data_IF_835769944427
#
_entry.id   IF_835769944427
#
_cell.length_a   1.000
_cell.length_b   1.000
_cell.length_c   1.000
_cell.angle_alpha   90.00
_cell.angle_beta   90.00
_cell.angle_gamma   90.00
#
_symmetry.space_group_name_H-M   'P 1'
#
loop_
_entity.id
_entity.type
_entity.pdbx_description
1 polymer ?
#
# COMPACT_ATOMS: atom_id res chain seq x y z
N UNK A 1 -1.45 0.85 10.12
CA UNK A 1 -2.29 0.44 8.59
C UNK A 1 -2.04 0.84 7.67
N UNK A 2 -1.26 -0.25 6.81
CA UNK A 2 -0.41 -0.12 5.64
C UNK A 2 -1.54 0.41 4.68
N UNK A 3 -1.98 1.58 4.43
CA UNK A 3 -2.79 2.02 2.91
C UNK A 3 -1.98 1.44 1.69
N UNK A 4 -2.80 0.34 1.34
CA UNK A 4 -2.36 -0.11 0.25
C UNK A 4 -3.40 0.69 -0.64
N UNK A 5 -3.10 1.82 -1.15
CA UNK A 5 -4.37 2.81 -1.74
C UNK A 5 -4.17 2.74 -2.93
N UNK A 6 -5.44 1.86 -3.60
CA UNK A 6 -5.30 1.79 -4.99
C UNK A 6 -6.23 3.08 -5.80
N UNK A 7 -5.45 4.23 -5.83
CA UNK A 7 -5.67 5.49 -6.77
C UNK A 7 -5.25 5.21 -8.16
N UNK A 8 -6.25 5.52 -8.92
CA UNK A 8 -6.31 5.70 -10.26
C UNK A 8 -4.46 5.81 -11.33
N UNK A 9 -4.44 5.01 -11.92
CA UNK A 9 -3.57 5.24 -12.79
C UNK A 9 -2.27 5.40 -12.02
N UNK A 10 -1.51 3.80 -11.78
CA UNK A 10 -0.23 3.51 -11.28
C UNK A 10 0.23 2.79 -12.32
N UNK A 11 1.22 2.46 -12.29
CA UNK A 11 2.11 1.85 -13.42
C UNK A 11 1.92 0.08 -12.94
N UNK A 12 2.09 0.00 -11.67
CA UNK A 12 2.16 -0.98 -10.77
C UNK A 12 0.78 -1.79 -11.45
N UNK A 13 0.00 -1.20 -11.46
CA UNK A 13 -1.50 -2.53 -11.50
C UNK A 13 -1.78 -2.13 -13.11
N UNK A 14 -1.04 -1.89 -14.04
CA UNK A 14 -0.97 -2.13 -15.27
C UNK A 14 -0.26 -3.61 -15.37
N UNK A 15 1.20 -3.39 -15.02
CA UNK A 15 2.15 -4.31 -15.25
C UNK A 15 1.81 -5.60 -14.45
N UNK A 16 1.01 -5.37 -13.44
CA UNK A 16 0.67 -7.29 -12.78
C UNK A 16 1.50 -7.07 -11.61
N UNK A 17 2.41 -5.96 -11.31
CA UNK A 17 3.54 -6.03 -9.83
C UNK A 17 2.62 -5.35 -8.78
N UNK A 18 3.54 -5.75 -7.71
CA UNK A 18 3.17 -5.52 -6.35
C UNK A 18 3.19 -4.05 -6.05
N UNK A 19 2.64 -3.60 -5.24
CA UNK A 19 2.19 -1.89 -5.08
C UNK A 19 2.10 -1.59 -3.25
N UNK A 20 3.57 -0.69 -3.38
CA UNK A 20 3.21 0.03 -1.92
C UNK A 20 4.29 1.45 -2.32
N UNK A 21 3.26 2.36 -1.53
CA UNK A 21 3.51 3.86 -1.09
C UNK A 21 3.60 3.97 0.14
N UNK A 22 4.80 4.07 0.77
CA UNK A 22 4.96 3.87 2.25
C UNK A 22 4.39 5.41 2.75
N UNK A 23 4.26 5.30 3.99
CA UNK A 23 3.90 6.87 5.16
C UNK A 23 4.42 7.77 4.66
N UNK A 24 4.30 9.24 4.37
CA UNK A 24 4.98 10.50 4.10
C UNK A 24 5.90 10.21 5.04
N UNK A 25 7.52 10.45 4.65
CA UNK A 25 8.19 10.38 5.60
C UNK A 25 8.94 9.22 6.17
N UNK A 26 8.74 8.04 5.71
CA UNK A 26 9.03 6.71 6.32
C UNK A 26 10.19 6.29 5.53
N UNK A 27 10.36 6.50 4.29
CA UNK A 27 11.90 6.74 3.60
C UNK A 27 12.58 8.32 3.10
N UNK A 28 13.44 8.17 3.58
CA UNK A 28 14.56 9.29 3.06
C UNK A 28 14.05 9.58 1.74
N UNK A 29 14.23 10.62 1.56
CA UNK A 29 13.85 11.34 0.09
C UNK A 29 15.20 12.24 -0.36
N UNK A 30 16.48 11.92 0.49
CA UNK A 30 17.81 12.67 0.10
C UNK A 30 18.47 11.79 -0.86
N UNK A 31 18.37 13.27 -1.85
CA UNK A 31 19.12 12.26 -3.03
C UNK A 31 18.04 11.84 -4.52
N UNK A 32 17.09 12.12 -3.75
CA UNK A 32 16.30 12.12 -5.12
C UNK A 32 15.68 13.14 -5.78
N UNK A 33 15.54 13.41 -6.96
CA UNK A 33 15.18 15.09 -7.86
C UNK A 33 13.49 14.95 -6.95
N UNK A 34 13.18 16.17 -6.33
CA UNK A 34 11.94 16.41 -5.84
C UNK A 34 11.01 16.64 -7.35
N UNK A 35 10.12 16.10 -7.36
CA UNK A 35 8.91 16.59 -7.90
C UNK A 35 7.77 17.52 -6.94
N UNK A 36 7.45 17.10 -6.01
CA UNK A 36 6.67 17.74 -5.19
C UNK A 36 6.95 17.08 -3.64
N UNK A 37 7.22 18.47 -2.71
CA UNK A 37 8.34 18.44 -1.35
C UNK A 37 7.26 17.43 -0.69
N UNK A 38 5.98 18.04 -0.76
CA UNK A 38 4.26 17.37 0.18
C UNK A 38 4.15 16.28 -0.09
N UNK A 39 4.32 15.56 -1.57
CA UNK A 39 3.53 14.71 -1.74
C UNK A 39 4.43 13.24 -1.97
N UNK A 40 5.71 13.67 -2.24
CA UNK A 40 6.94 12.87 -2.97
C UNK A 40 6.92 12.05 -1.94
N UNK A 41 7.73 10.67 -2.13
CA UNK A 41 7.41 8.98 -1.71
C UNK A 41 8.28 8.46 -2.43
N UNK A 42 9.22 7.70 -1.57
CA UNK A 42 9.63 6.67 -2.96
C UNK A 42 9.59 5.23 -1.94
N UNK A 43 8.77 3.90 -2.76
CA UNK A 43 8.33 3.05 -2.22
C UNK A 43 9.16 1.88 -3.52
N UNK A 44 9.55 0.38 -2.54
CA UNK A 44 9.90 -0.44 -3.75
C UNK A 44 8.88 -0.98 -4.87
N UNK A 45 8.89 -1.95 -5.69
CA UNK A 45 7.96 -2.56 -6.78
C UNK A 45 8.54 -3.65 -7.17
N UNK A 46 7.51 -4.65 -6.64
CA UNK A 46 8.53 -5.72 -6.87
C UNK A 46 6.79 -7.10 -7.53
N UNK A 47 7.44 -8.28 -7.35
CA UNK A 47 6.48 -9.41 -7.69
C UNK A 47 5.82 -10.03 -6.71
N UNK A 48 6.43 -10.04 -5.43
CA UNK A 48 5.83 -10.51 -4.24
C UNK A 48 5.78 -9.72 -3.18
N UNK A 49 4.37 -10.04 -2.18
CA UNK A 49 4.38 -9.29 -0.98
C UNK A 49 5.67 -9.28 0.04
N UNK A 50 5.93 -10.69 -0.15
CA UNK A 50 7.42 -10.50 1.18
C UNK A 50 8.82 -9.61 0.72
N UNK A 51 8.83 -9.71 -1.02
CA UNK A 51 10.11 -9.02 -1.16
C UNK A 51 9.86 -7.50 -1.16
N UNK A 52 8.34 -6.77 -0.79
CA UNK A 52 8.24 -5.78 -0.93
C UNK A 52 8.13 -5.38 0.41
N UNK A 53 7.47 -6.14 1.45
CA UNK A 53 7.79 -5.91 2.84
C UNK A 53 9.46 -5.68 3.23
N UNK A 54 9.97 -6.37 2.32
CA UNK A 54 11.87 -7.16 2.99
C UNK A 54 12.38 -5.66 2.41
N UNK A 55 11.92 -5.06 1.39
CA UNK A 55 12.51 -4.30 0.44
C UNK A 55 12.53 -2.40 1.20
N UNK A 56 10.92 -2.12 1.71
CA UNK A 56 10.47 -1.40 2.12
C UNK A 56 10.77 -1.52 4.24
N UNK A 57 10.91 -2.90 4.73
CA UNK A 57 12.29 -2.65 5.55
C UNK A 57 13.42 -2.22 5.56
N UNK A 58 14.19 -2.10 4.76
CA UNK A 58 15.73 -1.91 4.45
C UNK A 58 15.71 -0.70 3.84
N UNK A 59 14.98 0.18 3.12
CA UNK A 59 14.74 1.37 2.89
C UNK A 59 14.32 2.77 3.80
N UNK A 60 13.19 1.72 4.83
CA UNK A 60 12.62 2.76 5.56
C UNK A 60 13.78 3.00 6.92
N UNK A 61 13.55 4.44 7.48
CA UNK A 61 14.66 4.84 8.72
C UNK A 61 14.34 6.28 8.64
N UNK A 62 14.52 7.03 9.68
CA UNK A 62 14.97 8.20 10.00
C UNK A 62 16.72 8.28 9.47
N UNK A 63 16.58 9.23 8.22
CA UNK A 63 18.19 10.10 7.82
C UNK A 63 18.54 11.51 8.29
N UNK A 64 19.62 11.63 8.47
CA UNK A 64 19.49 13.30 9.47
C UNK A 64 19.97 14.53 7.96
N UNK A 65 19.67 14.15 6.58
CA UNK A 65 20.11 14.50 5.70
C UNK A 65 18.69 15.37 5.01
N UNK A 66 17.65 14.43 5.71
CA UNK A 66 15.94 14.51 5.08
C UNK A 66 15.62 15.11 6.67
N UNK A 67 15.14 15.94 6.58
CA UNK A 67 14.50 16.75 8.05
C UNK A 67 12.89 16.86 7.68
N UNK A 68 12.56 15.99 6.80
CA UNK A 68 10.58 15.08 6.69
C UNK A 68 10.90 13.87 6.86
N UNK A 69 12.07 13.35 7.52
CA UNK A 69 12.22 11.70 7.55
C UNK A 69 11.51 11.27 9.09
N UNK A 70 10.56 10.42 9.08
CA UNK A 70 10.15 10.04 10.54
C UNK A 70 10.89 9.34 11.53
N UNK A 71 11.04 10.03 12.15
CA UNK A 71 11.82 9.55 13.73
C UNK A 71 10.46 8.20 14.36
N UNK A 72 10.57 6.90 14.03
CA UNK A 72 9.71 5.93 14.19
C UNK A 72 10.79 4.68 14.95
N UNK A 73 10.59 4.05 15.59
CA UNK A 73 11.04 3.09 16.02
C UNK A 73 10.98 1.80 14.86
N UNK A 74 11.56 0.91 14.21
CA UNK A 74 11.54 0.02 13.37
C UNK A 74 11.13 -0.76 13.64
N UNK A 75 9.58 -1.31 12.71
CA UNK A 75 8.78 -2.14 12.86
C UNK A 75 9.48 -3.41 11.72
N UNK A 76 9.11 -4.05 12.63
CA UNK A 76 9.38 -5.41 11.43
C UNK A 76 8.15 -6.03 10.64
N UNK A 77 8.56 -5.33 9.14
CA UNK A 77 7.59 -5.75 8.56
C UNK A 77 7.15 -6.90 7.80
N UNK A 78 8.14 -7.64 8.04
CA UNK A 78 7.98 -9.59 7.59
C UNK A 78 6.95 -10.52 8.54
N UNK A 79 6.87 -9.57 10.46
CA UNK A 79 5.92 -10.28 11.42
C UNK A 79 4.60 -10.65 11.20
N UNK A 80 4.44 -11.53 11.19
CA UNK A 80 3.09 -11.93 10.64
C UNK A 80 2.35 -11.77 9.47
N UNK A 81 3.49 -11.84 7.83
CA UNK A 81 2.78 -11.85 6.94
C UNK A 81 2.34 -13.15 6.36
N UNK A 82 2.26 -14.04 7.34
CA UNK A 82 1.73 -15.32 6.93
C UNK A 82 0.32 -15.23 7.83
N UNK A 83 0.36 -14.68 8.98
CA UNK A 83 -0.73 -14.94 9.79
C UNK A 83 -2.39 -14.67 9.36
N UNK A 84 -2.25 -14.45 8.21
CA UNK A 84 -4.12 -14.50 7.65
C UNK A 84 -4.66 -13.39 8.04
N UNK A 85 -5.99 -13.28 7.47
CA UNK A 85 -6.83 -12.07 7.74
C UNK A 85 -8.42 -12.45 8.56
N UNK A 86 -8.26 -13.35 9.05
CA UNK A 86 -9.14 -14.09 9.44
C UNK A 86 -9.63 -13.13 10.77
N UNK A 87 -10.89 -12.61 10.90
CA UNK A 87 -11.62 -10.95 11.71
C UNK A 87 -11.17 -9.79 11.51
N UNK A 88 -10.12 -9.30 10.42
CA UNK A 88 -9.70 -8.19 9.80
C UNK A 88 -11.01 -7.58 9.33
N UNK A 89 -11.17 -6.24 9.69
CA UNK A 89 -12.02 -5.53 9.59
C UNK A 89 -11.88 -4.79 8.06
N UNK A 90 -12.65 -4.78 6.64
CA UNK A 90 -11.76 -3.95 5.41
C UNK A 90 -13.06 -3.10 5.27
N UNK A 91 -12.93 -1.55 5.65
CA UNK A 91 -13.76 -0.56 5.03
C UNK A 91 -13.55 -0.43 3.63
N UNK A 92 -14.92 -0.52 2.63
CA UNK A 92 -15.49 -0.27 1.21
C UNK A 92 -16.34 0.89 1.32
N UNK A 93 -15.41 1.99 0.62
CA UNK A 93 -16.03 3.38 0.06
C UNK A 93 -16.55 3.33 -1.13
N UNK A 94 -18.33 2.80 -0.99
CA UNK A 94 -19.07 2.74 -2.26
C UNK A 94 -19.25 4.18 -2.61
N UNK A 95 -19.54 5.03 -2.62
CA UNK A 95 -19.60 6.39 -2.65
C UNK A 95 -18.63 7.02 -3.75
N UNK A 96 -17.73 7.26 -3.72
CA UNK A 96 -16.94 8.28 -4.51
C UNK A 96 -16.21 7.33 -5.36
N UNK A 97 -15.43 5.99 -5.56
CA UNK A 97 -14.68 5.42 -6.43
C UNK A 97 -15.59 4.25 -7.25
N UNK A 98 -16.87 4.28 -7.10
CA UNK A 98 -17.58 3.12 -8.11
C UNK A 98 -18.13 4.07 -9.30
N UNK A 99 -18.47 5.49 -9.41
CA UNK A 99 -19.36 5.56 -10.23
C UNK A 99 -19.04 6.10 -10.93
N UNK A 100 -17.43 5.89 -11.67
CA UNK A 100 -17.10 5.99 -12.94
C UNK A 100 -15.80 4.85 -13.20
N UNK A 101 -15.99 3.60 -13.39
CA UNK A 101 -15.12 2.68 -13.39
C UNK A 101 -15.56 1.56 -14.36
N UNK A 102 -14.64 1.28 -15.27
CA UNK A 102 -14.73 0.10 -16.32
C UNK A 102 -15.76 -1.02 -15.53
N UNK A 103 -16.32 -1.64 -16.21
CA UNK A 103 -17.69 -2.65 -16.06
C UNK A 103 -16.21 -4.10 -15.38
N UNK A 104 -15.58 -4.20 -16.40
CA UNK A 104 -13.97 -4.90 -16.30
C UNK A 104 -13.75 -5.33 -14.70
N UNK A 105 -13.09 -3.85 -14.52
CA UNK A 105 -12.45 -3.27 -13.22
C UNK A 105 -13.69 -3.60 -12.16
N UNK A 106 -14.56 -3.53 -11.95
CA UNK A 106 -15.68 -3.38 -11.25
C UNK A 106 -15.60 -4.91 -10.85
N UNK A 107 -16.27 -5.84 -11.98
CA UNK A 107 -16.48 -6.72 -11.61
C UNK A 107 -15.16 -7.88 -11.12
N UNK A 108 -13.97 -7.56 -11.61
CA UNK A 108 -12.78 -8.51 -10.95
C UNK A 108 -12.54 -8.10 -9.98
N UNK A 109 -13.02 -6.60 -9.09
CA UNK A 109 -12.76 -6.36 -7.68
C UNK A 109 -13.69 -6.37 -6.96
N UNK A 110 -14.82 -7.23 -7.47
CA UNK A 110 -15.95 -8.09 -6.62
C UNK A 110 -15.42 -8.99 -6.17
N UNK A 111 -14.87 -10.17 -7.24
CA UNK A 111 -13.95 -11.25 -6.68
C UNK A 111 -13.33 -10.85 -5.71
N UNK A 112 -12.19 -10.21 -5.69
CA UNK A 112 -10.96 -9.81 -5.20
C UNK A 112 -12.19 -9.88 -3.94
N UNK A 113 -12.93 -8.73 -3.28
CA UNK A 113 -13.87 -8.99 -2.24
C UNK A 113 -14.64 -10.18 -1.95
N UNK A 114 -14.58 -11.52 -2.91
CA UNK A 114 -15.65 -12.57 -2.17
C UNK A 114 -14.29 -13.32 -1.82
N UNK A 115 -13.31 -13.14 -2.22
CA UNK A 115 -11.92 -13.78 -2.18
C UNK A 115 -11.32 -13.82 -0.74
N UNK A 116 -11.40 -12.43 -0.04
CA UNK A 116 -11.19 -11.88 1.08
C UNK A 116 -12.33 -12.22 2.00
N UNK A 117 -13.76 -12.52 1.81
CA UNK A 117 -14.77 -12.79 2.54
C UNK A 117 -14.57 -14.21 2.93
N UNK A 118 -14.09 -15.04 2.19
CA UNK A 118 -13.86 -16.37 1.96
C UNK A 118 -12.56 -16.80 2.82
N UNK A 119 -11.60 -15.85 3.21
CA UNK A 119 -10.70 -15.80 4.14
C UNK A 119 -11.00 -15.41 5.58
N UNK A 120 -11.97 -14.91 5.46
CA UNK A 120 -12.44 -14.24 7.25
C UNK A 120 -12.31 -13.04 7.41
N UNK A 121 -12.45 -12.30 6.33
CA UNK A 121 -12.20 -10.92 6.20
C UNK A 121 -13.79 -10.63 6.56
N UNK A 122 -14.05 -9.47 7.45
CA UNK A 122 -15.25 -8.57 7.97
C UNK A 122 -15.08 -7.45 7.11
N UNK A 123 -16.23 -6.82 6.60
CA UNK A 123 -16.58 -5.51 5.81
C UNK A 123 -17.64 -4.34 6.78
N UNK A 124 -17.36 -3.84 7.15
CA UNK A 124 -17.65 -2.01 7.11
C UNK A 124 -17.81 -1.01 6.16
N UNK A 125 -18.90 -0.17 6.57
CA UNK A 125 -19.28 0.73 5.37
C UNK A 125 -18.08 1.81 6.42
N UNK A 126 -17.44 2.54 5.06
CA UNK A 126 -17.18 3.91 5.00
C UNK A 126 -17.56 5.13 4.35
#
# INVERSE_FOLDING_TARGET
>A
MVQILAAQYDSRSCCGLLGVKPTYGLVSRYGAKPLSFSLDHIGPLTRTVTDCALLTQIISGPDENDPTSLKHQKQDYLEDIESGINGIKIGVSRTHFFKQVDGEVLREMKKSLEVFRGLGAMFGKI
#
